data_IF_593268192853
#
_entry.id   IF_593268192853
#
_cell.length_a   1.000
_cell.length_b   1.000
_cell.length_c   1.000
_cell.angle_alpha   90.00
_cell.angle_beta   90.00
_cell.angle_gamma   90.00
#
_symmetry.space_group_name_H-M   'P 1'
#
loop_
_entity.id
_entity.type
_entity.pdbx_description
1 polymer ?
#
# COMPACT_ATOMS: atom_id res chain seq x y z
N UNK A 1 32.94 1.96 1.25
CA UNK A 1 31.31 2.47 1.22
C UNK A 1 30.42 1.16 1.86
N UNK A 2 29.22 1.46 2.04
CA UNK A 2 28.42 0.50 2.71
C UNK A 2 27.53 0.04 1.71
N UNK A 3 26.95 -1.58 1.71
CA UNK A 3 26.11 -2.11 0.62
C UNK A 3 24.88 -1.23 0.23
N UNK A 4 23.75 -0.81 1.28
CA UNK A 4 23.20 0.16 0.75
C UNK A 4 23.42 1.60 0.19
N UNK A 5 25.01 1.97 0.86
CA UNK A 5 25.14 3.09 -0.56
C UNK A 5 25.62 2.78 -1.58
N UNK A 6 26.10 1.61 -2.24
CA UNK A 6 25.89 1.19 -3.26
C UNK A 6 25.23 0.92 -3.80
N UNK A 7 23.87 0.78 -3.07
CA UNK A 7 22.33 0.41 -3.57
C UNK A 7 22.24 1.82 -4.41
N UNK A 8 21.93 2.92 -3.48
CA UNK A 8 21.36 4.14 -3.78
C UNK A 8 22.27 4.65 -5.09
N UNK A 9 23.46 4.30 -5.12
CA UNK A 9 23.75 5.16 -6.05
C UNK A 9 23.97 4.61 -7.51
N UNK A 10 23.40 3.31 -7.88
CA UNK A 10 23.16 2.22 -8.54
C UNK A 10 21.20 2.48 -8.90
N UNK A 11 20.57 2.77 -7.90
CA UNK A 11 19.43 3.49 -8.01
C UNK A 11 19.16 4.76 -8.62
N UNK A 12 20.28 5.86 -7.83
CA UNK A 12 20.04 7.60 -9.30
C UNK A 12 20.76 7.20 -10.32
N UNK A 13 21.54 6.16 -10.67
CA UNK A 13 22.17 5.78 -12.02
C UNK A 13 20.92 5.47 -12.92
N UNK A 14 20.30 4.49 -12.08
CA UNK A 14 18.79 3.90 -13.01
C UNK A 14 17.55 4.72 -13.28
N UNK A 15 17.51 5.49 -12.21
CA UNK A 15 16.86 6.70 -12.46
C UNK A 15 16.87 7.43 -13.42
N UNK A 16 17.99 8.09 -13.21
CA UNK A 16 18.65 9.22 -14.75
C UNK A 16 18.62 8.40 -16.04
N UNK A 17 18.44 7.19 -16.18
CA UNK A 17 18.49 6.57 -17.77
C UNK A 17 16.96 5.25 -17.87
N UNK A 18 16.63 5.96 -16.77
CA UNK A 18 14.91 5.40 -17.42
C UNK A 18 14.09 6.32 -17.64
N UNK A 19 13.28 5.98 -18.36
CA UNK A 19 12.56 6.99 -19.08
C UNK A 19 11.21 7.53 -19.11
N UNK A 20 10.84 6.66 -17.75
CA UNK A 20 9.44 6.92 -16.85
C UNK A 20 9.27 6.75 -15.93
N UNK A 21 8.19 7.05 -15.03
CA UNK A 21 8.72 6.48 -13.31
C UNK A 21 8.22 5.15 -13.27
N UNK A 22 7.28 4.36 -14.36
CA UNK A 22 6.81 2.77 -14.10
C UNK A 22 8.64 2.19 -14.26
N UNK A 23 9.21 2.56 -15.31
CA UNK A 23 10.59 1.88 -15.04
C UNK A 23 11.54 2.13 -13.94
N UNK A 24 11.42 3.46 -13.86
CA UNK A 24 12.08 3.54 -12.29
C UNK A 24 12.04 3.20 -11.44
N UNK A 25 10.72 2.64 -11.00
CA UNK A 25 10.21 1.40 -9.84
C UNK A 25 10.66 0.01 -10.15
N UNK A 26 10.61 -0.56 -11.31
CA UNK A 26 11.36 -1.77 -11.75
C UNK A 26 12.04 -1.84 -11.53
N UNK A 27 13.30 -1.10 -11.83
CA UNK A 27 15.05 -0.79 -11.83
C UNK A 27 15.13 -0.85 -9.54
N UNK A 28 14.70 0.01 -9.31
CA UNK A 28 14.57 0.26 -7.92
C UNK A 28 14.22 -1.26 -7.37
N UNK A 29 13.11 -1.92 -7.88
CA UNK A 29 12.90 -3.45 -7.52
C UNK A 29 13.80 -4.20 -7.73
N UNK A 30 14.28 -4.48 -8.64
CA UNK A 30 15.56 -4.89 -8.97
C UNK A 30 16.89 -4.68 -7.82
N UNK A 31 17.09 -3.70 -7.93
CA UNK A 31 18.58 -3.08 -7.10
C UNK A 31 18.22 -3.69 -5.27
N UNK A 32 16.66 -3.29 -5.08
CA UNK A 32 16.70 -3.29 -3.81
C UNK A 32 16.27 -4.65 -2.85
N UNK A 33 16.22 -5.77 -4.17
CA UNK A 33 15.28 -7.02 -3.95
C UNK A 33 13.81 -7.13 -3.62
N UNK A 34 12.68 -5.87 -3.78
CA UNK A 34 11.92 -6.08 -3.09
C UNK A 34 11.21 -6.79 -3.82
N UNK A 35 9.71 -7.39 -3.68
CA UNK A 35 9.24 -8.79 -3.87
C UNK A 35 8.41 -7.82 -5.49
N UNK A 36 8.50 -8.36 -6.45
CA UNK A 36 8.31 -8.25 -7.76
C UNK A 36 7.75 -9.16 -8.64
N UNK A 37 7.07 -9.10 -9.89
CA UNK A 37 6.72 -10.21 -10.69
C UNK A 37 8.29 -11.15 -11.44
N UNK A 38 7.84 -12.46 -11.45
CA UNK A 38 8.91 -12.69 -12.15
C UNK A 38 9.74 -12.16 -13.47
N UNK A 39 10.75 -12.35 -14.01
CA UNK A 39 10.82 -11.88 -15.31
C UNK A 39 10.30 -12.75 -16.63
N UNK A 40 9.72 -12.49 -17.40
CA UNK A 40 8.86 -12.52 -18.56
C UNK A 40 7.32 -13.20 -17.50
N UNK A 41 7.08 -13.04 -16.74
CA UNK A 41 5.59 -13.00 -16.15
C UNK A 41 4.37 -12.67 -17.28
N UNK A 42 3.75 -13.60 -17.62
CA UNK A 42 2.26 -13.60 -18.12
C UNK A 42 1.63 -12.99 -17.43
N UNK A 43 1.50 -13.42 -15.71
CA UNK A 43 0.60 -12.64 -15.18
C UNK A 43 0.93 -11.02 -15.20
N UNK A 44 2.01 -10.68 -15.04
CA UNK A 44 2.05 -9.66 -15.03
C UNK A 44 2.27 -8.76 -16.49
N UNK A 45 2.18 -8.99 -16.68
CA UNK A 45 2.04 -9.11 -18.62
C UNK A 45 0.26 -8.67 -18.99
N UNK A 46 -0.30 -9.55 -18.29
CA UNK A 46 -1.90 -9.53 -18.19
C UNK A 46 -2.38 -8.67 -17.35
N UNK A 47 -2.08 -8.21 -16.23
CA UNK A 47 -1.78 -7.09 -15.26
C UNK A 47 -2.04 -5.55 -16.15
N UNK A 48 -0.98 -5.46 -16.88
CA UNK A 48 -0.49 -4.28 -17.79
C UNK A 48 -1.29 -4.44 -18.69
N UNK A 49 -1.73 -4.94 -19.38
CA UNK A 49 -2.96 -4.88 -20.79
C UNK A 49 -3.94 -4.61 -20.12
N UNK A 50 -4.22 -4.62 -18.85
CA UNK A 50 -5.39 -4.40 -18.21
C UNK A 50 -4.99 -3.26 -17.55
N UNK A 51 -4.30 -2.58 -16.98
CA UNK A 51 -4.22 -1.33 -17.02
C UNK A 51 -3.97 -0.45 -17.81
N UNK A 52 -3.35 -0.50 -19.39
CA UNK A 52 -3.61 -0.05 -20.04
C UNK A 52 -5.18 -0.01 -21.10
N UNK A 53 -5.56 -0.88 -20.61
CA UNK A 53 -7.19 -0.88 -21.53
C UNK A 53 -7.13 -1.40 -22.72
N UNK A 54 -5.95 -2.66 -22.75
CA UNK A 54 -5.82 -3.20 -24.19
C UNK A 54 -6.91 -4.41 -23.86
N UNK A 55 -7.14 -4.74 -22.28
CA UNK A 55 -8.44 -6.09 -22.13
C UNK A 55 -9.18 -5.32 -21.35
N UNK A 56 -10.51 -5.96 -21.28
CA UNK A 56 -11.13 -5.71 -19.85
C UNK A 56 -11.41 -6.52 -18.83
N UNK A 57 -11.70 -6.54 -17.38
CA UNK A 57 -11.60 -7.21 -16.65
C UNK A 57 -12.51 -8.62 -16.53
N UNK A 58 -13.06 -9.18 -17.23
CA UNK A 58 -13.48 -10.16 -17.38
C UNK A 58 -12.11 -11.18 -18.63
N UNK A 59 -11.71 -10.30 -19.57
CA UNK A 59 -10.58 -10.79 -20.09
C UNK A 59 -9.40 -10.95 -19.23
N UNK A 60 -8.57 -9.96 -18.46
CA UNK A 60 -8.17 -10.22 -17.64
C UNK A 60 -8.50 -11.04 -16.41
N UNK A 61 -9.43 -11.62 -16.14
CA UNK A 61 -9.78 -12.55 -14.84
C UNK A 61 -9.51 -13.71 -15.29
N UNK A 62 -9.61 -13.85 -17.16
CA UNK A 62 -10.46 -15.39 -17.37
C UNK A 62 -8.44 -15.83 -17.58
N UNK A 63 -7.86 -15.13 -18.13
CA UNK A 63 -6.26 -15.06 -18.78
C UNK A 63 -5.54 -15.83 -17.21
N UNK A 64 -5.64 -14.62 -16.14
CA UNK A 64 -4.98 -14.95 -15.01
C UNK A 64 -5.34 -15.98 -13.86
N UNK A 65 -6.93 -16.48 -14.05
CA UNK A 65 -7.83 -17.10 -13.63
C UNK A 65 -7.30 -18.86 -14.09
N UNK A 66 -7.08 -18.61 -15.46
CA UNK A 66 -7.29 -20.34 -16.13
C UNK A 66 -5.95 -21.32 -15.48
N UNK A 67 -5.06 -20.57 -15.44
CA UNK A 67 -3.79 -21.64 -14.67
C UNK A 67 -4.09 -22.30 -13.42
N UNK A 68 -5.00 -21.42 -12.60
CA UNK A 68 -5.05 -21.74 -11.32
C UNK A 68 -5.89 -22.59 -11.34
N UNK A 69 -7.24 -22.26 -12.50
CA UNK A 69 -8.37 -23.61 -12.08
C UNK A 69 -8.22 -24.80 -12.43
N UNK A 70 -7.39 -24.68 -13.85
CA UNK A 70 -6.65 -26.15 -14.32
C UNK A 70 -5.38 -26.58 -12.91
N UNK A 71 -5.24 -26.14 -12.21
CA UNK A 71 -4.39 -26.64 -11.12
C UNK A 71 -5.49 -26.92 -10.01
N UNK A 72 -6.64 -26.17 -9.86
CA UNK A 72 -7.75 -26.74 -8.88
C UNK A 72 -8.54 -27.89 -9.66
N UNK A 73 -8.52 -28.11 -10.89
CA UNK A 73 -9.44 -29.63 -11.66
C UNK A 73 -8.38 -30.34 -11.40
N UNK A 74 -6.96 -30.36 -11.38
CA UNK A 74 -6.09 -31.75 -11.20
C UNK A 74 -6.14 -31.39 -10.40
N UNK A 75 -6.61 -31.06 -9.35
CA UNK A 75 -6.08 -31.32 -7.26
C UNK A 75 -4.60 -31.25 -7.64
N UNK A 76 -3.56 -30.15 -8.24
CA UNK A 76 -2.60 -29.86 -8.24
C UNK A 76 -2.49 -28.54 -6.98
N UNK A 77 -2.90 -28.70 -6.03
CA UNK A 77 -2.97 -27.14 -5.34
C UNK A 77 -1.43 -26.99 -4.92
N UNK A 78 -0.52 -27.57 -4.62
CA UNK A 78 0.70 -27.30 -4.71
C UNK A 78 1.62 -26.41 -4.86
N UNK A 79 1.06 -26.67 -6.60
CA UNK A 79 1.75 -26.00 -7.72
C UNK A 79 0.88 -24.88 -7.81
N UNK A 80 -0.03 -24.33 -7.15
CA UNK A 80 -0.47 -23.09 -7.71
C UNK A 80 0.39 -21.81 -7.12
N UNK A 81 0.58 -20.79 -7.54
CA UNK A 81 1.47 -19.71 -7.27
C UNK A 81 0.43 -18.52 -7.18
N UNK A 82 0.08 -18.26 -5.59
CA UNK A 82 -0.93 -17.41 -6.08
C UNK A 82 0.15 -15.83 -5.16
N UNK A 83 1.74 -16.65 -4.53
CA UNK A 83 2.36 -15.15 -3.99
C UNK A 83 2.95 -14.39 -5.87
N UNK A 84 3.08 -15.06 -6.77
CA UNK A 84 3.60 -14.46 -8.16
C UNK A 84 2.37 -13.43 -8.55
N UNK A 85 1.10 -14.29 -8.64
CA UNK A 85 -0.17 -13.39 -8.85
C UNK A 85 -0.22 -11.58 -8.15
N UNK A 86 0.26 -12.24 -6.48
CA UNK A 86 -0.26 -11.12 -5.90
C UNK A 86 1.06 -10.36 -5.81
N UNK A 87 2.46 -11.01 -6.11
CA UNK A 87 3.19 -9.51 -6.48
C UNK A 87 2.93 -8.97 -7.60
N UNK A 88 2.25 -9.33 -8.67
CA UNK A 88 1.93 -8.69 -9.86
C UNK A 88 1.00 -7.50 -10.00
N UNK A 89 0.22 -7.55 -8.71
CA UNK A 89 -0.97 -6.96 -8.40
C UNK A 89 -0.47 -5.87 -7.89
N UNK A 90 0.15 -6.31 -6.97
CA UNK A 90 1.58 -5.47 -5.84
C UNK A 90 2.30 -4.22 -6.41
N UNK A 91 2.98 -4.75 -7.28
CA UNK A 91 3.73 -4.09 -7.66
C UNK A 91 3.54 -3.05 -8.82
N UNK A 92 2.32 -3.39 -9.62
CA UNK A 92 1.78 -2.59 -10.44
C UNK A 92 1.56 -1.24 -9.65
N UNK A 93 0.63 -1.53 -8.83
CA UNK A 93 0.08 -0.78 -7.55
C UNK A 93 1.10 0.60 -7.29
N UNK A 94 2.38 -0.23 -7.07
CA UNK A 94 3.61 1.01 -6.54
C UNK A 94 3.66 1.66 -7.61
N UNK A 95 3.74 1.64 -8.86
CA UNK A 95 4.03 2.44 -10.09
C UNK A 95 3.21 2.84 -10.63
N UNK A 96 1.54 3.60 -9.97
CA UNK A 96 0.68 4.68 -10.33
C UNK A 96 0.67 5.59 -9.42
N UNK A 97 0.75 7.19 -9.61
CA UNK A 97 0.37 8.37 -8.74
C UNK A 97 -0.96 7.89 -8.05
N UNK A 98 -0.76 8.23 -6.69
CA UNK A 98 -2.00 8.27 -5.96
C UNK A 98 -3.28 9.35 -6.26
N UNK A 99 -2.26 10.55 -6.86
CA UNK A 99 -2.41 11.66 -6.54
C UNK A 99 -3.18 12.36 -7.72
N UNK A 100 -2.96 11.72 -9.17
CA UNK A 100 -2.62 12.65 -10.27
C UNK A 100 -4.18 12.38 -10.74
N UNK A 101 -4.60 13.22 -11.83
CA UNK A 101 -6.10 13.44 -12.68
C UNK A 101 -6.38 12.55 -13.29
N UNK A 102 -5.75 11.34 -12.94
CA UNK A 102 -6.95 10.32 -14.02
C UNK A 102 -8.04 10.26 -14.21
N UNK A 103 -8.81 10.54 -14.97
CA UNK A 103 -10.14 10.12 -15.36
C UNK A 103 -10.67 8.90 -14.75
N UNK A 104 -9.77 8.01 -14.82
CA UNK A 104 -9.71 6.23 -13.93
C UNK A 104 -8.40 5.82 -13.44
N UNK A 105 -8.99 6.21 -11.94
CA UNK A 105 -7.98 5.80 -11.06
C UNK A 105 -7.78 4.10 -10.94
N UNK A 106 -6.30 3.83 -11.48
CA UNK A 106 -6.11 2.61 -11.75
C UNK A 106 -5.82 1.98 -10.47
N UNK A 107 -5.59 2.45 -9.66
CA UNK A 107 -5.74 1.48 -8.23
C UNK A 107 -6.64 1.10 -8.09
N UNK A 108 -8.29 1.74 -8.50
CA UNK A 108 -9.45 0.88 -8.67
C UNK A 108 -9.77 0.20 -9.46
N UNK A 109 -8.90 0.09 -11.22
CA UNK A 109 -9.09 -0.98 -11.80
C UNK A 109 -8.31 -2.34 -10.58
N UNK A 110 -6.92 -1.83 -10.23
CA UNK A 110 -6.54 -3.59 -9.71
C UNK A 110 -7.33 -3.86 -8.56
N UNK A 111 -8.07 -2.88 -7.67
CA UNK A 111 -8.85 -3.14 -6.41
C UNK A 111 -10.77 -4.34 -7.67
N UNK A 112 -10.90 -4.10 -8.61
CA UNK A 112 -12.15 -4.72 -9.22
C UNK A 112 -11.68 -5.70 -9.89
N UNK A 113 -10.38 -6.07 -9.95
CA UNK A 113 -9.56 -7.34 -10.45
C UNK A 113 -9.35 -7.97 -8.84
N UNK A 114 -8.83 -7.65 -7.50
CA UNK A 114 -8.98 -8.39 -6.86
C UNK A 114 -10.73 -8.87 -6.82
N UNK A 115 -11.45 -8.14 -6.37
CA UNK A 115 -12.89 -8.42 -6.26
C UNK A 115 -13.42 -9.44 -7.38
N UNK A 116 -13.17 -9.01 -8.80
CA UNK A 116 -13.04 -10.48 -9.69
C UNK A 116 -12.87 -11.95 -9.01
N UNK A 117 -10.91 -11.65 -8.76
CA UNK A 117 -10.70 -12.63 -7.93
C UNK A 117 -11.49 -13.53 -6.67
N UNK A 118 -12.10 -13.00 -6.01
CA UNK A 118 -12.65 -12.99 -4.82
C UNK A 118 -13.98 -13.69 -5.12
N UNK A 119 -14.63 -12.97 -5.96
CA UNK A 119 -15.83 -13.63 -6.53
C UNK A 119 -15.96 -14.61 -7.59
N UNK A 120 -14.61 -14.87 -8.53
CA UNK A 120 -14.72 -16.35 -9.06
C UNK A 120 -15.06 -17.58 -8.14
N UNK A 121 -15.56 -18.63 -8.86
CA UNK A 121 -15.72 -19.97 -9.01
C UNK A 121 -15.42 -21.08 -9.57
N UNK A 122 -14.83 -22.10 -9.39
CA UNK A 122 -14.71 -23.41 -10.11
C UNK A 122 -15.46 -24.06 -10.49
N UNK A 123 -16.46 -24.23 -11.75
CA UNK A 123 -17.25 -25.27 -11.81
C UNK A 123 -17.08 -26.48 -11.59
N UNK A 124 -18.02 -27.28 -11.01
CA UNK A 124 -17.96 -28.45 -10.33
C UNK A 124 -16.69 -28.77 -9.68
N UNK A 125 -16.16 -27.59 -9.10
CA UNK A 125 -15.14 -27.92 -8.31
C UNK A 125 -15.43 -27.24 -6.76
N UNK A 126 -16.55 -26.27 -6.39
CA UNK A 126 -16.64 -26.00 -5.11
C UNK A 126 -16.02 -25.90 -3.39
N UNK A 127 -15.53 -27.65 -4.11
CA UNK A 127 -14.67 -27.73 -2.70
C UNK A 127 -13.45 -26.79 -2.56
N UNK A 128 -13.30 -26.39 -3.57
CA UNK A 128 -11.34 -25.05 -3.70
C UNK A 128 -12.12 -23.63 -3.48
N UNK A 129 -13.31 -23.15 -3.93
CA UNK A 129 -13.37 -22.19 -4.12
C UNK A 129 -12.92 -21.46 -2.72
N UNK A 130 -12.86 -21.34 -2.03
CA UNK A 130 -11.97 -20.94 -0.49
C UNK A 130 -10.63 -20.26 -0.96
N UNK A 131 -10.10 -20.82 -2.08
CA UNK A 131 -8.33 -20.82 -2.44
C UNK A 131 -9.15 -18.72 -3.14
N UNK A 132 -10.42 -19.10 -3.72
CA UNK A 132 -10.42 -17.86 -4.24
C UNK A 132 -10.67 -16.63 -3.26
N UNK A 133 -12.08 -16.84 -2.28
CA UNK A 133 -12.82 -16.15 -1.58
C UNK A 133 -12.33 -15.80 -0.50
N UNK A 134 -11.76 -16.91 0.33
CA UNK A 134 -10.20 -16.34 1.42
C UNK A 134 -8.99 -15.76 0.87
N UNK A 135 -8.97 -15.43 -0.53
CA UNK A 135 -7.62 -14.73 -0.89
C UNK A 135 -6.20 -15.72 -0.83
N UNK A 136 -5.79 -16.60 -1.11
CA UNK A 136 -4.89 -17.37 -0.39
C UNK A 136 -3.41 -16.73 -0.28
N UNK A 137 -2.56 -16.68 0.55
CA UNK A 137 -1.72 -16.14 0.54
C UNK A 137 -1.67 -14.74 0.39
N UNK A 138 -2.86 -13.88 0.02
CA UNK A 138 -2.97 -12.06 -0.09
C UNK A 138 -2.52 -11.82 1.07
N UNK A 139 -2.67 -11.80 2.64
CA UNK A 139 -1.88 -11.51 3.41
C UNK A 139 -0.40 -11.26 3.95
N UNK A 140 0.17 -12.75 3.33
CA UNK A 140 1.69 -12.62 3.43
C UNK A 140 2.37 -11.97 2.18
N UNK A 141 1.92 -12.16 0.79
CA UNK A 141 2.30 -11.09 -0.30
C UNK A 141 2.08 -9.53 0.56
N UNK A 142 1.16 -9.21 1.08
CA UNK A 142 0.95 -8.04 1.27
C UNK A 142 1.93 -7.19 2.26
N UNK A 143 2.16 -8.22 3.61
CA UNK A 143 3.30 -8.14 4.54
C UNK A 143 4.62 -7.97 3.97
N UNK A 144 4.79 -8.80 2.71
CA UNK A 144 6.38 -8.78 2.20
C UNK A 144 6.35 -7.66 1.71
N UNK A 145 5.77 -7.10 0.68
CA UNK A 145 5.46 -5.73 -0.35
C UNK A 145 5.83 -4.60 1.00
N UNK A 146 4.97 -5.10 2.25
CA UNK A 146 4.86 -4.06 3.30
C UNK A 146 6.19 -3.44 3.78
N UNK A 147 7.26 -4.91 4.17
CA UNK A 147 8.71 -4.33 4.27
C UNK A 147 9.29 -3.67 3.41
N UNK A 148 8.85 -3.24 2.13
CA UNK A 148 9.84 -2.48 0.83
C UNK A 148 9.58 -0.85 1.48
N UNK A 149 9.06 -0.65 2.67
CA UNK A 149 9.08 0.71 3.32
C UNK A 149 10.39 0.86 2.83
N UNK A 150 10.31 2.64 2.90
CA UNK A 150 11.37 3.44 2.25
C UNK A 150 12.50 3.69 3.90
N UNK A 151 13.85 3.52 3.40
CA UNK A 151 14.72 3.94 4.15
C UNK A 151 16.00 4.92 4.51
N UNK A 152 16.38 5.78 5.07
CA UNK A 152 16.84 6.57 5.01
C UNK A 152 18.81 6.28 4.96
N UNK A 153 19.14 6.13 3.90
CA UNK A 153 20.57 6.09 3.82
C UNK A 153 21.38 7.15 2.92
N UNK A 154 21.39 8.44 3.59
CA UNK A 154 21.99 9.91 2.91
C UNK A 154 21.05 10.57 2.21
N UNK A 155 19.95 10.36 3.08
CA UNK A 155 18.51 10.99 2.66
C UNK A 155 17.27 9.68 2.27
N UNK A 156 16.59 10.21 1.51
CA UNK A 156 15.67 9.11 0.68
C UNK A 156 15.69 9.38 -0.34
N UNK A 157 14.92 8.55 -1.17
CA UNK A 157 14.67 7.87 -3.08
C UNK A 157 13.69 8.69 -3.10
N UNK A 158 13.36 9.27 -3.81
CA UNK A 158 11.52 10.07 -3.95
C UNK A 158 10.43 9.00 -4.44
N UNK A 159 11.42 8.34 -5.69
CA UNK A 159 10.74 7.18 -6.17
C UNK A 159 10.41 5.98 -4.81
N UNK A 160 10.88 5.81 -3.90
CA UNK A 160 10.88 4.89 -3.16
C UNK A 160 9.60 5.76 -2.13
N UNK A 161 9.59 7.01 -1.83
CA UNK A 161 8.75 7.37 -1.04
C UNK A 161 7.41 7.55 -1.92
N UNK A 162 7.30 7.88 -2.89
CA UNK A 162 6.27 7.87 -3.74
C UNK A 162 5.50 6.44 -4.10
N UNK A 163 6.16 5.31 -4.28
CA UNK A 163 6.20 4.21 -4.49
C UNK A 163 5.56 3.56 -3.28
N UNK A 164 5.89 3.95 -2.03
CA UNK A 164 5.37 3.75 -0.57
C UNK A 164 4.63 4.35 -0.73
N UNK A 165 3.42 5.42 -1.28
CA UNK A 165 2.55 6.03 -0.54
C UNK A 165 1.35 5.42 -1.66
N UNK A 166 1.54 5.21 -2.73
CA UNK A 166 0.77 4.33 -3.87
C UNK A 166 0.41 2.90 -3.70
N UNK A 167 1.29 2.33 -3.23
CA UNK A 167 0.90 1.22 -2.31
C UNK A 167 -0.10 0.96 -1.30
N UNK A 168 0.59 1.83 -0.51
CA UNK A 168 -0.56 2.17 1.20
C UNK A 168 -2.00 2.75 0.49
N UNK A 169 -1.81 3.66 -0.43
CA UNK A 169 -3.21 3.94 -0.99
C UNK A 169 -4.08 2.60 -1.60
N UNK A 170 -3.37 1.63 -2.46
CA UNK A 170 -4.11 0.43 -2.99
C UNK A 170 -4.57 -0.08 -1.43
N UNK A 171 -3.82 -0.47 -0.46
CA UNK A 171 -4.02 -1.38 0.28
C UNK A 171 -5.68 -0.11 1.14
N UNK A 172 -5.54 1.31 1.11
CA UNK A 172 -6.88 1.68 1.89
C UNK A 172 -7.83 1.04 0.82
N UNK A 173 -7.51 1.44 -0.63
CA UNK A 173 -9.25 1.02 -1.44
C UNK A 173 -9.39 -0.08 -0.92
N UNK A 174 -8.65 -1.19 -1.09
CA UNK A 174 -8.79 -2.23 -0.54
C UNK A 174 -9.54 -2.69 0.43
N UNK A 175 -9.41 -2.04 1.39
CA UNK A 175 -10.07 -2.25 2.45
C UNK A 175 -11.17 -1.06 2.49
N UNK A 176 -11.67 -0.45 2.15
CA UNK A 176 -12.57 0.66 1.91
C UNK A 176 -13.59 -0.55 1.33
N UNK A 177 -13.65 -0.89 0.12
CA UNK A 177 -14.18 -1.75 -0.56
C UNK A 177 -14.77 -3.36 0.26
N UNK A 178 -13.93 -3.60 1.13
CA UNK A 178 -13.91 -4.81 2.20
C UNK A 178 -13.53 -5.80 1.66
N UNK A 179 -12.56 -5.64 1.00
CA UNK A 179 -12.47 -7.28 -0.04
C UNK A 179 -11.73 -7.76 1.32
N UNK A 180 -10.45 -7.09 1.97
CA UNK A 180 -9.66 -8.12 2.63
C UNK A 180 -9.33 -6.56 4.06
N UNK A 181 -9.24 -7.09 4.96
CA UNK A 181 -9.39 -6.01 6.37
C UNK A 181 -7.33 -5.86 6.32
N UNK A 182 -6.96 -4.71 5.72
CA UNK A 182 -5.95 -3.98 5.84
C UNK A 182 -5.50 -2.89 6.85
N UNK A 183 -6.72 -2.82 7.64
CA UNK A 183 -6.81 -1.51 8.40
C UNK A 183 -5.51 -1.25 9.50
N UNK A 184 -4.83 -2.53 9.60
CA UNK A 184 -3.22 -2.65 10.97
C UNK A 184 -2.29 -1.97 10.06
N UNK A 185 -2.19 -1.81 8.51
CA UNK A 185 -1.16 -0.94 7.91
C UNK A 185 -1.59 0.49 7.92
N UNK A 186 -2.82 0.58 7.97
CA UNK A 186 -3.46 2.50 8.18
C UNK A 186 -2.73 2.62 9.88
N UNK A 187 -2.93 1.80 10.70
CA UNK A 187 -2.22 1.98 11.98
C UNK A 187 -0.56 2.53 12.05
N UNK A 188 0.18 1.35 11.68
CA UNK A 188 1.41 1.57 11.02
C UNK A 188 1.76 2.86 10.46
N UNK A 189 1.07 3.41 9.41
CA UNK A 189 1.62 4.21 8.44
C UNK A 189 1.11 5.95 9.56
N UNK A 190 0.04 5.70 10.44
CA UNK A 190 -0.52 6.62 10.86
C UNK A 190 0.92 6.83 12.14
N UNK A 191 0.92 6.16 12.88
CA UNK A 191 1.82 6.31 13.88
C UNK A 191 3.33 6.37 13.49
N UNK A 192 3.79 5.97 12.75
CA UNK A 192 5.08 6.63 12.30
C UNK A 192 5.02 7.86 11.58
N UNK A 193 4.15 8.63 10.81
CA UNK A 193 3.89 9.99 10.28
C UNK A 193 3.78 10.95 11.50
N UNK A 194 2.83 10.40 12.46
CA UNK A 194 1.80 11.26 13.28
C UNK A 194 1.73 11.50 14.70
N UNK A 195 2.73 10.26 15.38
CA UNK A 195 2.51 9.63 17.00
C UNK A 195 4.02 9.65 16.86
N UNK A 196 4.56 9.40 16.12
CA UNK A 196 6.09 9.05 16.99
C UNK A 196 6.88 10.18 16.14
N UNK A 197 7.40 12.05 16.37
CA UNK A 197 8.32 12.59 15.92
C UNK A 197 9.17 12.34 15.57
N UNK A 198 10.03 12.45 14.86
CA UNK A 198 11.30 11.94 13.85
C UNK A 198 12.08 13.25 14.66
N UNK A 199 13.29 12.29 14.60
CA UNK A 199 14.73 13.00 15.53
C UNK A 199 15.63 13.10 13.87
N UNK A 200 16.54 13.95 14.02
CA UNK A 200 17.89 13.62 13.32
C UNK A 200 19.19 12.56 13.57
N UNK A 201 18.97 12.33 12.44
CA UNK A 201 20.30 11.12 12.65
C UNK A 201 21.44 11.00 11.87
N UNK A 202 22.77 10.20 11.61
CA UNK A 202 23.67 10.31 10.59
C UNK A 202 22.94 10.24 9.09
N UNK A 203 21.87 9.51 9.02
CA UNK A 203 21.18 9.23 7.26
C UNK A 203 20.38 9.70 7.32
N UNK A 204 19.48 10.59 8.37
CA UNK A 204 18.62 11.75 7.47
C UNK A 204 18.05 12.95 8.32
N UNK A 205 17.80 14.04 8.22
CA UNK A 205 16.95 14.91 9.17
C UNK A 205 15.70 14.56 9.21
N UNK A 206 15.42 15.12 10.24
CA UNK A 206 13.74 15.12 11.06
C UNK A 206 12.72 15.50 9.93
N UNK A 207 13.11 16.69 9.40
CA UNK A 207 12.30 16.69 7.75
C UNK A 207 12.08 16.06 6.77
N UNK A 208 13.37 15.40 6.33
CA UNK A 208 13.07 14.47 5.31
C UNK A 208 12.25 13.46 5.95
N UNK A 209 12.43 12.56 7.22
CA UNK A 209 11.73 11.69 7.49
C UNK A 209 10.07 12.05 7.78
N UNK A 210 9.61 13.33 7.69
CA UNK A 210 8.17 13.27 7.61
C UNK A 210 7.60 13.24 5.83
N UNK A 211 8.86 14.29 5.08
CA UNK A 211 8.73 13.80 3.67
C UNK A 211 8.56 12.50 3.03
N UNK A 212 9.38 11.34 3.47
CA UNK A 212 9.04 10.12 3.65
C UNK A 212 8.04 9.03 3.57
N UNK A 213 7.34 9.70 5.39
CA UNK A 213 6.24 8.95 5.98
C UNK A 213 4.96 9.85 5.93
N UNK A 214 4.72 10.44 5.91
CA UNK A 214 3.28 11.41 5.20
C UNK A 214 2.68 11.09 4.43
N UNK A 215 3.42 11.11 3.25
CA UNK A 215 2.31 10.59 2.03
C UNK A 215 1.54 9.39 2.25
N UNK A 216 2.13 8.52 3.16
CA UNK A 216 1.94 7.44 2.93
C UNK A 216 0.42 7.37 3.98
N UNK A 217 0.71 8.38 5.08
CA UNK A 217 -0.23 8.09 5.71
C UNK A 217 -1.65 9.06 5.66
N UNK A 218 -1.10 10.15 4.70
CA UNK A 218 -2.50 10.75 3.95
C UNK A 218 -3.09 9.56 3.14
N UNK A 219 -2.37 8.80 2.16
CA UNK A 219 -2.59 8.00 1.35
C UNK A 219 -4.00 6.96 1.62
N UNK A 220 -4.26 6.43 2.99
CA UNK A 220 -4.77 5.82 3.57
C UNK A 220 -6.02 6.99 3.99
N UNK A 221 -5.91 8.25 4.40
CA UNK A 221 -7.25 9.38 4.71
C UNK A 221 -7.61 9.13 3.29
N UNK A 222 -7.08 9.58 2.33
CA UNK A 222 -7.68 9.62 0.56
C UNK A 222 -8.45 8.27 0.61
N UNK A 223 -8.00 7.12 0.33
CA UNK A 223 -8.63 5.85 0.01
C UNK A 223 -9.40 4.94 0.97
N UNK A 224 -9.14 5.66 2.41
CA UNK A 224 -10.05 4.78 3.55
C UNK A 224 -10.46 5.68 4.62
N UNK A 225 -10.46 6.66 4.18
CA UNK A 225 -10.67 8.10 5.61
C UNK A 225 -12.29 7.50 5.90
N UNK A 226 -13.56 7.62 5.23
CA UNK A 226 -14.70 6.95 6.12
C UNK A 226 -14.91 6.12 6.70
N UNK A 227 -14.87 5.14 6.13
CA UNK A 227 -14.23 3.87 7.27
C UNK A 227 -13.58 4.13 8.02
N UNK A 228 -12.53 4.24 8.13
CA UNK A 228 -10.90 4.49 8.94
C UNK A 228 -11.90 5.38 10.44
N UNK A 229 -12.23 6.53 9.78
CA UNK A 229 -13.01 7.25 11.11
C UNK A 229 -14.19 6.56 11.74
N UNK A 230 -14.58 5.73 11.25
CA UNK A 230 -15.86 5.19 11.87
C UNK A 230 -15.54 3.93 12.56
N UNK A 231 -14.41 3.00 12.57
CA UNK A 231 -13.66 2.28 12.85
C UNK A 231 -13.30 2.05 14.13
N UNK A 232 -14.54 1.86 14.99
CA UNK A 232 -14.07 1.88 16.59
C UNK A 232 -13.56 0.35 17.21
N UNK A 233 -12.65 0.39 17.34
CA UNK A 233 -12.20 -1.15 18.12
C UNK A 233 -10.86 -1.01 18.78
N UNK A 234 -11.18 -1.81 19.84
CA UNK A 234 -10.18 -2.16 21.00
C UNK A 234 -9.12 -3.12 20.57
N UNK A 235 -7.82 -2.94 20.46
CA UNK A 235 -7.27 -3.88 19.80
C UNK A 235 -6.10 -4.07 21.08
N UNK A 236 -6.29 -3.83 22.46
CA UNK A 236 -5.28 -4.20 23.18
C UNK A 236 -5.20 -5.79 23.41
N UNK A 237 -4.29 -6.59 23.72
CA UNK A 237 -3.52 -7.40 23.64
C UNK A 237 -4.58 -7.83 25.02
N UNK A 238 -5.41 -9.18 24.94
CA UNK A 238 -5.78 -9.82 26.44
C UNK A 238 -5.09 -10.76 27.56
N UNK A 239 -3.87 -11.11 26.15
CA UNK A 239 -2.56 -12.11 26.70
C UNK A 239 -1.09 -11.12 27.18
N UNK A 240 -0.22 -11.04 27.92
CA UNK A 240 0.75 -11.03 28.20
C UNK A 240 1.80 -11.31 26.97
N UNK A 241 1.65 -12.59 26.25
CA UNK A 241 2.17 -13.17 25.24
C UNK A 241 2.12 -12.94 23.85
N UNK A 242 0.83 -11.79 23.53
CA UNK A 242 0.64 -11.38 22.16
C UNK A 242 1.37 -10.03 22.17
N UNK A 243 2.15 -10.09 20.92
CA UNK A 243 2.30 -8.81 20.39
C UNK A 243 1.35 -7.21 20.63
N UNK A 244 1.86 -6.38 20.46
CA UNK A 244 0.98 -4.96 20.56
C UNK A 244 1.26 -4.22 19.77
N UNK A 245 0.92 -4.76 18.27
CA UNK A 245 0.69 -4.24 17.15
C UNK A 245 0.03 -2.59 17.04
N UNK A 246 -1.31 -2.91 17.53
CA UNK A 246 -1.65 -1.63 17.86
C UNK A 246 -1.03 -0.34 18.44
N UNK A 247 0.08 -0.77 19.37
CA UNK A 247 0.55 0.09 20.19
C UNK A 247 0.34 1.61 19.84
N UNK A 248 0.10 3.01 20.29
CA UNK A 248 0.28 3.84 20.11
C UNK A 248 2.08 4.25 19.74
N UNK A 249 2.35 5.40 19.24
CA UNK A 249 3.45 6.06 19.11
C UNK A 249 3.74 6.81 20.00
N UNK A 250 5.01 8.11 20.35
CA UNK A 250 5.02 8.99 21.88
C UNK A 250 3.97 9.94 22.09
N UNK A 251 3.74 9.99 21.34
CA UNK A 251 2.40 11.01 21.09
C UNK A 251 1.42 10.44 21.74
N UNK A 252 0.83 9.11 21.28
CA UNK A 252 -0.17 8.70 21.65
C UNK A 252 -0.42 8.01 23.06
N UNK A 253 -1.36 8.61 24.24
CA UNK A 253 -1.56 8.51 25.51
C UNK A 253 -2.75 7.41 25.76
N UNK A 254 -4.00 6.79 25.09
CA UNK A 254 -4.95 6.31 25.03
C UNK A 254 -4.38 4.59 24.77
N UNK A 255 -5.22 3.79 24.36
CA UNK A 255 -5.36 2.59 23.88
C UNK A 255 -4.76 2.21 22.73
N UNK A 256 -4.34 0.53 23.03
CA UNK A 256 -3.68 0.16 21.32
C UNK A 256 -5.09 -0.17 20.29
N UNK A 257 -5.81 1.15 20.04
CA UNK A 257 -7.24 0.91 19.45
C UNK A 257 -6.91 2.21 17.88
N UNK A 258 -8.40 1.89 17.19
CA UNK A 258 -8.85 2.96 16.46
C UNK A 258 -10.11 3.22 17.27
N UNK A 259 -10.16 5.17 17.57
CA UNK A 259 -10.92 5.58 17.84
C UNK A 259 -10.59 7.22 17.81
N UNK A 260 -12.38 7.71 18.02
CA UNK A 260 -12.33 9.00 17.44
C UNK A 260 -10.84 10.20 18.07
N UNK A 261 -10.67 9.98 19.20
CA UNK A 261 -9.60 10.34 20.14
C UNK A 261 -8.31 10.49 19.21
N UNK A 262 -8.30 9.11 19.19
CA UNK A 262 -6.49 9.04 18.05
C UNK A 262 -6.53 9.31 16.93
N UNK A 263 -7.85 9.35 16.17
CA UNK A 263 -8.27 10.31 14.83
C UNK A 263 -7.98 12.11 15.30
N UNK A 264 -8.58 12.24 15.90
CA UNK A 264 -8.31 13.71 16.83
C UNK A 264 -7.12 14.19 16.42
N UNK A 265 -6.21 12.86 17.32
CA UNK A 265 -4.65 13.22 17.17
C UNK A 265 -3.87 13.30 15.96
N UNK A 266 -4.46 12.51 14.84
CA UNK A 266 -3.86 12.22 13.58
C UNK A 266 -4.04 13.71 12.92
N UNK A 267 -5.39 13.98 12.88
CA UNK A 267 -5.73 15.51 12.15
C UNK A 267 -4.94 16.41 12.69
N UNK A 268 -4.89 16.63 13.85
CA UNK A 268 -3.73 17.46 14.53
C UNK A 268 -2.47 17.50 13.86
N UNK A 269 -1.96 16.59 14.10
CA UNK A 269 -0.55 16.33 13.67
C UNK A 269 -0.38 16.67 12.07
N UNK A 270 -1.72 16.20 11.53
CA UNK A 270 -1.29 16.79 9.71
C UNK A 270 -1.47 18.15 10.05
N UNK A 271 -2.28 18.86 10.45
CA UNK A 271 -2.36 20.35 10.51
C UNK A 271 -1.45 21.51 10.99
N UNK A 272 -0.61 20.44 11.93
CA UNK A 272 0.80 21.06 12.59
C UNK A 272 2.04 20.87 11.35
N UNK A 273 2.13 19.52 10.58
CA UNK A 273 3.03 19.18 9.57
C UNK A 273 2.84 19.61 8.46
N UNK A 274 1.22 20.41 8.03
CA UNK A 274 0.91 21.48 7.04
C UNK A 274 1.25 22.72 7.23
N UNK A 275 1.88 23.08 8.30
CA UNK A 275 2.90 24.49 8.45
C UNK A 275 3.93 24.38 9.20
N UNK A 276 4.98 23.16 8.64
CA UNK A 276 6.64 22.71 9.35
C UNK A 276 7.26 23.58 8.20
N UNK A 277 8.29 24.28 8.85
CA UNK A 277 9.39 25.01 8.37
C UNK A 277 10.34 23.50 7.94
N UNK A 278 11.01 23.34 6.78
CA UNK A 278 12.20 22.55 6.15
C UNK A 278 11.19 21.27 5.50
N UNK A 279 9.81 20.97 5.83
CA UNK A 279 9.54 20.07 5.30
C UNK A 279 8.65 20.51 3.92
N UNK A 280 8.74 19.57 2.67
CA UNK A 280 9.08 19.72 1.14
C UNK A 280 7.29 20.13 1.29
N UNK A 281 6.88 21.04 0.40
CA UNK A 281 5.70 21.52 0.09
C UNK A 281 4.75 20.75 -0.46
N UNK A 282 5.39 19.85 -1.29
CA UNK A 282 4.19 18.31 -1.80
C UNK A 282 4.00 17.84 -0.51
N UNK A 283 4.69 17.69 0.69
CA UNK A 283 4.11 16.68 1.76
C UNK A 283 3.87 17.68 2.89
N UNK A 284 3.83 18.76 2.76
CA UNK A 284 2.67 20.31 3.66
C UNK A 284 1.58 20.05 2.62
N UNK A 285 1.49 20.41 1.14
CA UNK A 285 -0.18 19.94 0.54
C UNK A 285 -0.53 18.29 0.86
N UNK A 286 -0.10 17.30 0.88
CA UNK A 286 -0.62 16.28 1.02
C UNK A 286 -1.20 16.04 2.69
N UNK A 287 -0.47 16.71 3.69
CA UNK A 287 -1.00 16.59 5.36
C UNK A 287 -2.43 17.64 5.59
N UNK A 288 -2.51 18.93 4.70
CA UNK A 288 -3.21 19.65 4.19
C UNK A 288 -4.53 19.74 4.03
N UNK A 289 -4.26 18.43 2.66
CA UNK A 289 -5.91 17.76 1.61
C UNK A 289 -5.54 16.80 2.40
N UNK A 290 -4.95 16.08 3.97
CA UNK A 290 -5.50 14.53 4.57
C UNK A 290 -6.63 15.66 5.78
N UNK A 291 -6.47 16.95 6.13
CA UNK A 291 -7.12 17.08 7.06
C UNK A 291 -8.20 17.53 6.68
N UNK A 292 -8.39 18.16 5.48
CA UNK A 292 -10.21 18.47 4.47
C UNK A 292 -10.60 17.51 4.05
N UNK A 293 -10.07 16.17 3.66
CA UNK A 293 -10.81 14.81 3.89
C UNK A 293 -10.61 14.19 5.43
N UNK A 294 -10.34 14.47 5.81
CA UNK A 294 -10.78 13.92 7.19
C UNK A 294 -11.91 15.02 8.34
N UNK A 295 -11.94 16.05 7.61
CA UNK A 295 -13.26 17.03 7.82
C UNK A 295 -14.43 16.31 7.25
N UNK A 296 -14.21 16.05 6.00
CA UNK A 296 -15.35 15.52 4.87
C UNK A 296 -15.69 14.20 5.50
N UNK A 297 -14.77 12.74 6.08
CA UNK A 297 -14.70 12.02 6.39
C UNK A 297 -15.55 12.00 7.65
N UNK A 298 -15.57 12.70 8.36
CA UNK A 298 -16.11 13.02 9.68
C UNK A 298 -17.62 13.32 9.41
N UNK A 299 -17.67 14.38 8.42
CA UNK A 299 -19.65 14.55 8.25
C UNK A 299 -20.09 14.38 6.81
N UNK A 300 -19.54 14.28 6.11
CA UNK A 300 -20.48 13.13 4.88
C UNK A 300 -20.35 11.38 4.47
N UNK A 301 -21.37 10.76 4.33
CA UNK A 301 -20.92 9.78 3.31
C UNK A 301 -20.01 9.62 2.59
N UNK A 302 -19.68 8.41 2.46
CA UNK A 302 -18.57 7.98 1.04
C UNK A 302 -18.99 8.98 0.00
N UNK A 303 -18.70 9.20 -0.92
CA UNK A 303 -18.68 9.89 -2.15
C UNK A 303 -18.97 8.98 -3.23
N UNK A 304 -20.09 7.98 -3.20
CA UNK A 304 -20.44 7.39 -4.65
C UNK A 304 -19.78 7.61 -5.79
#
# INVERSE_FOLDING_TARGET
MSRVAQQNQKIHQAIASAGDGAKQIEEIAKIRGWFRPQEGSESYKTVQEYLEESIDVNEAASRLFQSIDEKIKSASLDDVNFMELWHCIIHSAKRFPYREDAAVCKHDKLVDLIKALKEHSVPENEKYNYLYSEMTDFGMACREAYNDVPVAHDGFIEQEVEAWANMNFFYARIAERELHDLSMYALFAMRTALESPPVDDPTSTANQKYDANVPAAAAWVFGNGYRLFRLEKDLTPSDRKQGNPARGGELWKGKSEFSKERWALWKQRFAEIGKMVGVKEQTKVAARDAVDSMEKSETYGPTQ
#
